data_IF_248688810918
#
_entry.id   IF_248688810918
#
_cell.length_a   1.000
_cell.length_b   1.000
_cell.length_c   1.000
_cell.angle_alpha   90.00
_cell.angle_beta   90.00
_cell.angle_gamma   90.00
#
_symmetry.space_group_name_H-M   'P 1'
#
loop_
_entity.id
_entity.type
_entity.pdbx_description
1 polymer ?
#
# COMPACT_ATOMS: atom_id res chain seq x y z
N UNK A 1 39.67 11.59 -50.49
CA UNK A 1 38.78 10.53 -50.74
C UNK A 1 38.20 10.01 -49.44
N UNK A 2 37.12 10.44 -49.11
CA UNK A 2 35.85 10.96 -49.66
C UNK A 2 35.37 9.31 -50.16
N UNK A 3 35.03 8.16 -49.54
CA UNK A 3 33.60 7.80 -49.83
C UNK A 3 32.88 7.15 -48.89
N UNK A 4 32.12 7.20 -47.86
CA UNK A 4 31.11 7.06 -47.15
C UNK A 4 30.29 5.60 -47.81
N UNK A 5 29.87 4.53 -47.58
CA UNK A 5 28.43 3.49 -48.12
C UNK A 5 27.50 3.02 -46.85
N UNK A 6 27.14 3.25 -46.70
CA UNK A 6 26.28 3.26 -45.71
C UNK A 6 25.21 2.57 -46.09
N UNK A 7 24.28 1.24 -45.57
CA UNK A 7 23.10 0.29 -45.80
C UNK A 7 22.09 -0.40 -44.60
N UNK A 8 21.53 -0.03 -44.33
CA UNK A 8 19.64 -0.23 -43.46
C UNK A 8 19.26 -1.12 -44.15
N UNK A 9 18.46 -1.98 -43.14
CA UNK A 9 16.98 -2.57 -42.64
C UNK A 9 17.31 -3.51 -41.82
N UNK A 10 16.96 -3.69 -40.71
CA UNK A 10 15.64 -3.51 -39.98
C UNK A 10 14.69 -5.17 -39.67
N UNK A 11 14.79 -5.59 -38.23
CA UNK A 11 14.05 -6.84 -38.11
C UNK A 11 12.52 -6.47 -38.02
N UNK A 12 12.19 -7.61 -38.68
CA UNK A 12 10.68 -7.62 -38.99
C UNK A 12 10.16 -8.71 -37.95
N UNK A 13 9.05 -7.67 -36.85
CA UNK A 13 8.60 -8.14 -35.98
C UNK A 13 7.36 -8.28 -36.62
N UNK A 14 6.87 -9.75 -36.28
CA UNK A 14 5.41 -9.99 -36.63
C UNK A 14 4.61 -10.49 -35.60
N UNK A 15 3.79 -9.50 -34.62
CA UNK A 15 3.11 -9.48 -33.53
C UNK A 15 1.83 -9.84 -34.04
N UNK A 16 1.17 -10.77 -33.62
CA UNK A 16 -0.52 -11.22 -33.83
C UNK A 16 -1.31 -10.19 -33.23
N UNK A 17 -1.85 -9.32 -34.17
CA UNK A 17 -3.60 -8.98 -33.33
C UNK A 17 -4.39 -9.97 -33.73
N UNK A 18 -5.16 -10.06 -32.52
CA UNK A 18 -6.31 -10.76 -32.93
C UNK A 18 -7.45 -9.49 -31.73
N UNK A 19 -8.17 -8.91 -33.29
CA UNK A 19 -8.75 -7.73 -33.18
C UNK A 19 -10.16 -8.43 -32.47
N UNK A 20 -10.69 -7.89 -31.12
CA UNK A 20 -11.82 -7.42 -30.68
C UNK A 20 -12.44 -6.01 -31.17
N UNK A 21 -13.60 -6.02 -32.02
CA UNK A 21 -14.56 -4.61 -32.66
C UNK A 21 -14.74 -4.31 -30.93
N UNK A 22 -14.71 -2.88 -30.66
CA UNK A 22 -15.35 -1.68 -30.37
C UNK A 22 -16.92 -1.69 -30.40
N UNK A 23 -17.78 -1.74 -29.41
CA UNK A 23 -19.12 -1.85 -29.91
C UNK A 23 -19.24 -0.34 -29.47
N UNK A 24 -19.91 0.80 -29.85
CA UNK A 24 -20.35 2.26 -29.89
C UNK A 24 -21.22 1.94 -28.61
N UNK A 25 -21.31 3.47 -27.91
CA UNK A 25 -22.49 3.78 -26.86
C UNK A 25 -21.86 4.67 -26.73
N UNK A 26 -22.37 6.14 -27.02
CA UNK A 26 -22.68 7.23 -26.60
C UNK A 26 -23.65 7.51 -25.33
N UNK A 27 -23.76 8.00 -24.29
CA UNK A 27 -24.77 8.73 -23.51
C UNK A 27 -23.59 9.83 -22.66
N UNK A 28 -24.65 10.79 -22.82
CA UNK A 28 -23.86 12.45 -21.37
C UNK A 28 -24.61 11.96 -20.59
N UNK A 29 -24.09 13.12 -19.83
CA UNK A 29 -23.76 12.99 -18.24
C UNK A 29 -25.36 13.27 -17.65
N UNK A 30 -25.24 12.73 -16.10
CA UNK A 30 -26.77 12.78 -15.68
C UNK A 30 -26.97 14.06 -14.72
N UNK A 31 -27.61 15.09 -15.44
CA UNK A 31 -27.48 16.05 -14.11
C UNK A 31 -28.44 15.44 -12.95
N UNK A 32 -28.67 16.43 -11.61
CA UNK A 32 -29.29 16.13 -10.55
C UNK A 32 -31.03 15.78 -10.51
N UNK A 33 -30.93 14.80 -10.01
CA UNK A 33 -32.48 14.55 -9.61
C UNK A 33 -32.57 13.67 -7.85
N UNK A 34 -33.74 13.89 -7.73
CA UNK A 34 -33.61 14.10 -5.90
C UNK A 34 -33.88 12.71 -4.78
N UNK A 35 -33.69 12.83 -3.71
CA UNK A 35 -33.34 11.41 -3.22
C UNK A 35 -34.71 10.83 -2.97
N UNK A 36 -34.70 9.32 -3.19
CA UNK A 36 -36.00 8.58 -3.29
C UNK A 36 -35.67 7.91 -2.18
N UNK A 37 -36.20 7.59 -0.70
CA UNK A 37 -35.53 6.54 0.33
C UNK A 37 -35.96 4.76 -0.41
N UNK A 38 -35.04 3.83 -0.85
CA UNK A 38 -34.75 2.29 -0.69
C UNK A 38 -35.58 1.56 0.11
N UNK A 39 -37.00 0.76 -0.34
CA UNK A 39 -37.50 -0.09 0.15
C UNK A 39 -36.54 -1.48 1.14
N UNK A 40 -36.73 -1.23 2.67
CA UNK A 40 -36.20 -2.04 3.07
C UNK A 40 -36.64 -3.55 2.82
N UNK A 41 -35.77 -4.43 2.77
CA UNK A 41 -35.96 -5.72 2.85
C UNK A 41 -36.84 -6.55 3.64
N UNK A 42 -38.12 -7.30 3.96
CA UNK A 42 -38.54 -7.77 4.83
C UNK A 42 -38.18 -8.50 5.59
N UNK A 43 -37.89 -8.41 6.87
CA UNK A 43 -37.72 -9.09 8.01
C UNK A 43 -39.37 -10.51 7.83
N UNK A 44 -38.67 -11.70 8.24
CA UNK A 44 -39.76 -12.11 8.34
C UNK A 44 -40.09 -12.79 9.40
N UNK A 45 -41.23 -11.90 10.03
CA UNK A 45 -42.11 -12.28 11.58
C UNK A 45 -42.68 -13.66 11.27
N UNK A 46 -42.12 -15.25 11.63
CA UNK A 46 -43.00 -16.07 11.59
C UNK A 46 -44.09 -15.76 12.99
N UNK A 47 -44.68 -15.36 12.75
CA UNK A 47 -46.55 -15.37 13.53
C UNK A 47 -46.63 -16.83 13.43
N UNK A 48 -46.40 -17.59 14.78
CA UNK A 48 -47.25 -18.67 14.97
C UNK A 48 -48.36 -18.28 15.57
N UNK A 49 -49.79 -19.40 14.93
CA UNK A 49 -51.18 -18.42 16.13
C UNK A 49 -50.96 -19.30 17.21
N UNK A 50 -51.64 -18.58 18.32
CA UNK A 50 -51.50 -18.96 19.13
C UNK A 50 -52.26 -20.76 19.90
N UNK A 51 -53.10 -20.47 18.72
CA UNK A 51 -53.75 -22.60 18.81
C UNK A 51 -52.46 -23.00 18.52
N UNK A 52 -51.52 -23.11 17.81
CA UNK A 52 -50.73 -24.09 16.77
C UNK A 52 -49.27 -23.74 18.24
N UNK A 53 -49.04 -22.73 18.98
CA UNK A 53 -48.23 -22.87 19.99
C UNK A 53 -48.73 -23.52 21.29
N UNK A 54 -50.23 -23.49 21.93
CA UNK A 54 -50.81 -23.98 23.08
C UNK A 54 -51.25 -25.55 22.52
N UNK A 55 -51.26 -26.30 21.21
CA UNK A 55 -51.01 -27.68 20.73
C UNK A 55 -49.54 -28.64 20.91
N UNK A 56 -48.87 -27.37 21.09
CA UNK A 56 -47.13 -28.21 20.64
C UNK A 56 -46.74 -27.87 22.46
N UNK A 57 -47.38 -27.07 23.02
CA UNK A 57 -47.51 -26.72 24.80
C UNK A 57 -47.50 -28.33 24.86
N UNK A 58 -49.14 -28.32 24.49
CA UNK A 58 -50.15 -29.61 25.22
C UNK A 58 -49.21 -30.91 25.01
N UNK A 59 -48.82 -30.96 24.09
CA UNK A 59 -48.00 -32.32 23.44
C UNK A 59 -46.54 -32.63 24.24
N UNK A 60 -45.91 -31.77 25.11
CA UNK A 60 -45.02 -31.65 25.45
C UNK A 60 -44.73 -32.45 26.69
N UNK A 61 -43.97 -33.53 27.44
CA UNK A 61 -43.94 -34.02 28.22
C UNK A 61 -43.66 -32.84 29.58
N UNK A 62 -44.02 -33.03 30.66
CA UNK A 62 -44.18 -32.36 31.75
C UNK A 62 -42.47 -32.78 32.50
N UNK A 63 -41.22 -31.94 32.16
CA UNK A 63 -40.01 -32.03 33.07
C UNK A 63 -40.40 -31.89 34.43
N UNK A 64 -40.35 -33.32 35.02
CA UNK A 64 -39.70 -32.65 36.37
C UNK A 64 -38.09 -32.72 36.60
N UNK A 65 -37.64 -31.98 36.96
CA UNK A 65 -36.39 -31.57 37.41
C UNK A 65 -35.86 -33.06 38.17
N UNK A 66 -35.01 -33.99 37.93
CA UNK A 66 -34.21 -34.68 39.25
C UNK A 66 -34.42 -33.65 40.27
N UNK A 67 -34.59 -33.87 41.85
CA UNK A 67 -34.51 -32.76 42.51
C UNK A 67 -32.39 -32.97 42.75
N UNK A 68 -32.68 -31.21 43.05
CA UNK A 68 -31.34 -30.98 42.98
C UNK A 68 -30.25 -31.65 43.92
N UNK A 69 -29.49 -31.96 43.21
CA UNK A 69 -28.14 -32.61 44.29
C UNK A 69 -27.87 -31.90 45.60
N UNK A 70 -27.74 -32.22 46.55
CA UNK A 70 -27.09 -31.37 47.65
C UNK A 70 -25.79 -30.70 47.31
N UNK A 71 -25.85 -29.68 47.85
CA UNK A 71 -24.75 -28.60 47.50
C UNK A 71 -23.69 -29.67 47.91
N UNK A 72 -22.44 -29.78 47.21
CA UNK A 72 -21.10 -29.89 47.33
C UNK A 72 -20.23 -29.33 48.52
N UNK A 73 -20.42 -29.64 49.52
CA UNK A 73 -19.36 -29.05 50.38
C UNK A 73 -18.00 -28.77 50.15
N UNK A 74 -17.73 -27.26 50.52
CA UNK A 74 -16.18 -26.59 49.56
C UNK A 74 -15.34 -27.53 49.96
N UNK A 75 -15.08 -28.57 48.98
CA UNK A 75 -13.52 -29.36 48.52
C UNK A 75 -12.20 -28.13 49.13
N UNK A 76 -11.85 -28.52 49.83
CA UNK A 76 -10.50 -27.66 50.18
C UNK A 76 -9.80 -27.96 48.66
N UNK A 77 -9.40 -26.36 47.95
CA UNK A 77 -8.97 -26.36 46.81
C UNK A 77 -7.97 -27.18 46.38
N UNK A 78 -7.74 -28.54 45.95
CA UNK A 78 -6.60 -28.96 45.37
C UNK A 78 -5.93 -28.30 44.52
N UNK A 79 -4.64 -27.89 44.52
CA UNK A 79 -3.82 -26.98 44.01
C UNK A 79 -3.86 -27.45 43.06
N UNK A 80 -3.66 -26.07 41.56
CA UNK A 80 -4.26 -26.44 40.38
C UNK A 80 -2.89 -27.10 39.86
N UNK A 81 -2.88 -28.34 39.71
CA UNK A 81 -2.03 -28.76 38.66
C UNK A 81 -1.11 -28.65 37.44
N UNK A 82 -2.00 -26.76 37.08
CA UNK A 82 -1.24 -26.22 36.37
C UNK A 82 -0.04 -25.09 36.88
N UNK A 83 -0.38 -25.68 38.08
CA UNK A 83 1.11 -24.05 39.40
C UNK A 83 1.96 -25.21 39.28
N UNK A 84 1.88 -25.87 39.51
CA UNK A 84 3.26 -27.18 39.51
C UNK A 84 3.92 -27.68 38.44
N UNK A 85 3.33 -27.24 37.13
CA UNK A 85 4.09 -27.51 36.04
C UNK A 85 5.52 -26.74 36.11
N UNK A 86 6.25 -26.70 36.99
CA UNK A 86 7.62 -26.15 36.75
C UNK A 86 8.47 -26.99 36.56
N UNK A 87 9.30 -27.03 35.87
CA UNK A 87 10.30 -28.07 35.71
C UNK A 87 11.28 -28.74 36.64
N UNK A 88 11.05 -29.52 37.43
CA UNK A 88 12.20 -29.97 39.52
C UNK A 88 13.60 -29.49 39.05
N UNK A 89 14.14 -29.04 37.83
CA UNK A 89 15.64 -28.82 37.02
C UNK A 89 15.53 -27.18 37.23
N UNK A 90 16.28 -26.82 38.13
CA UNK A 90 16.77 -25.60 38.23
C UNK A 90 17.60 -25.18 37.25
N UNK A 91 17.14 -25.74 35.94
CA UNK A 91 17.81 -24.72 34.99
C UNK A 91 17.65 -23.78 34.28
N UNK A 92 18.89 -23.03 35.00
CA UNK A 92 18.58 -20.73 35.02
C UNK A 92 18.70 -21.37 33.32
N UNK A 93 17.50 -20.54 32.65
CA UNK A 93 17.54 -20.67 31.26
C UNK A 93 18.09 -19.25 31.06
N UNK A 94 19.57 -19.92 30.59
CA UNK A 94 20.82 -18.46 29.82
C UNK A 94 19.45 -17.83 28.73
N UNK A 95 19.42 -16.15 28.99
CA UNK A 95 18.89 -15.26 28.03
C UNK A 95 19.54 -15.55 26.41
N UNK A 96 18.60 -15.59 26.22
CA UNK A 96 18.53 -15.81 24.20
C UNK A 96 19.41 -14.63 24.15
N UNK A 97 20.67 -14.43 23.35
CA UNK A 97 21.63 -13.75 23.16
C UNK A 97 21.77 -13.87 21.47
N UNK A 98 20.97 -12.92 20.78
CA UNK A 98 21.27 -12.76 19.35
C UNK A 98 22.47 -11.70 18.89
N UNK A 99 23.77 -12.44 18.43
CA UNK A 99 24.27 -11.47 17.85
C UNK A 99 23.60 -11.30 16.55
N UNK A 100 23.84 -10.00 16.36
CA UNK A 100 23.05 -9.37 15.25
C UNK A 100 23.85 -8.54 14.38
N UNK A 101 24.63 -9.25 13.17
CA UNK A 101 25.62 -7.80 12.36
C UNK A 101 25.02 -7.09 11.88
N UNK A 102 25.79 -5.54 11.65
CA UNK A 102 25.00 -4.35 11.25
C UNK A 102 24.27 -4.80 9.62
N UNK A 103 23.76 -4.64 9.33
CA UNK A 103 22.68 -4.37 8.07
C UNK A 103 24.06 -3.99 6.71
N UNK A 104 24.35 -4.89 5.69
CA UNK A 104 25.33 -3.65 4.83
C UNK A 104 24.70 -1.97 4.81
N UNK A 105 25.33 -1.44 4.18
CA UNK A 105 24.64 -0.14 3.55
C UNK A 105 23.90 -0.41 2.50
N UNK A 106 22.67 -0.07 2.07
CA UNK A 106 21.87 0.24 0.90
C UNK A 106 22.55 1.89 0.06
N UNK A 107 23.49 1.40 -0.77
CA UNK A 107 24.13 2.49 -1.82
C UNK A 107 22.76 2.95 -2.62
N UNK A 108 22.56 4.22 -2.84
CA UNK A 108 21.88 5.20 -4.00
C UNK A 108 22.90 5.00 -4.80
N UNK A 109 22.19 4.94 -6.81
CA UNK A 109 23.30 5.60 -7.04
C UNK A 109 23.74 7.29 -7.32
N UNK A 110 23.26 7.93 -6.34
CA UNK A 110 24.04 9.29 -6.39
C UNK A 110 25.20 9.07 -5.00
N UNK A 111 25.31 8.12 -4.50
CA UNK A 111 26.23 7.15 -3.38
C UNK A 111 27.61 6.85 -4.46
N UNK A 112 26.83 6.48 -5.39
CA UNK A 112 28.08 5.52 -6.29
C UNK A 112 28.67 5.95 -7.56
N UNK A 113 27.83 7.04 -7.70
CA UNK A 113 28.35 7.86 -9.05
C UNK A 113 28.61 9.04 -9.00
N UNK A 114 29.54 9.83 -9.36
CA UNK A 114 29.78 11.08 -9.25
C UNK A 114 28.82 12.10 -10.83
N UNK A 115 28.67 12.97 -10.54
CA UNK A 115 27.65 14.01 -10.91
C UNK A 115 27.79 13.54 -12.72
N UNK A 116 28.91 13.53 -12.87
CA UNK A 116 28.56 13.00 -14.72
C UNK A 116 28.35 11.81 -14.64
N UNK A 117 28.51 10.36 -13.97
CA UNK A 117 27.90 9.73 -14.42
C UNK A 117 26.32 9.19 -14.00
N UNK A 118 26.18 10.35 -12.76
CA UNK A 118 24.15 10.68 -13.04
C UNK A 118 23.54 11.53 -14.10
N UNK A 119 24.66 12.16 -14.52
CA UNK A 119 23.77 13.20 -15.62
C UNK A 119 24.25 11.92 -17.40
N UNK A 120 25.14 11.31 -17.03
CA UNK A 120 25.41 10.04 -18.32
C UNK A 120 24.11 9.09 -17.88
N UNK A 121 23.33 8.68 -16.37
CA UNK A 121 22.33 7.88 -15.99
C UNK A 121 20.94 9.01 -16.84
N UNK A 122 20.86 10.08 -16.47
CA UNK A 122 19.73 10.99 -17.01
C UNK A 122 19.77 10.93 -18.69
N UNK A 123 20.96 11.40 -18.97
CA UNK A 123 20.38 11.31 -20.74
C UNK A 123 20.14 9.65 -21.20
N UNK A 124 20.52 8.83 -20.49
CA UNK A 124 20.32 7.15 -21.21
C UNK A 124 18.81 7.22 -20.55
N UNK A 125 18.15 7.40 -19.74
CA UNK A 125 16.81 7.21 -19.09
C UNK A 125 16.02 8.46 -20.30
N UNK A 126 16.45 9.29 -20.69
CA UNK A 126 15.65 10.44 -21.40
C UNK A 126 16.14 10.25 -22.72
N UNK A 127 15.99 9.46 -23.86
CA UNK A 127 16.39 9.18 -25.19
C UNK A 127 16.10 10.33 -26.13
N UNK A 128 15.06 11.04 -25.59
CA UNK A 128 14.45 12.78 -26.46
C UNK A 128 15.98 13.42 -26.28
N UNK A 129 16.57 13.40 -25.08
CA UNK A 129 17.95 14.56 -24.77
C UNK A 129 19.31 13.60 -25.50
N UNK A 130 19.43 12.89 -26.08
CA UNK A 130 20.47 12.75 -27.21
C UNK A 130 19.71 12.71 -28.88
N UNK A 131 18.90 13.03 -28.87
CA UNK A 131 18.47 14.03 -30.28
C UNK A 131 18.62 15.25 -30.41
N UNK A 132 19.71 16.06 -30.82
CA UNK A 132 20.34 17.36 -31.60
C UNK A 132 20.93 17.36 -30.12
N UNK A 133 21.77 16.95 -29.59
CA UNK A 133 22.77 17.45 -28.72
C UNK A 133 24.13 17.25 -29.23
N UNK A 134 24.12 18.68 -29.92
CA UNK A 134 25.21 19.12 -30.28
C UNK A 134 26.43 19.66 -29.36
N UNK A 135 27.27 19.28 -29.00
CA UNK A 135 28.59 19.69 -28.36
C UNK A 135 27.96 19.44 -26.56
N UNK A 136 27.11 18.65 -26.15
CA UNK A 136 26.69 18.37 -25.06
C UNK A 136 25.67 19.23 -24.64
N UNK A 137 25.05 20.15 -24.89
CA UNK A 137 24.02 21.16 -24.43
C UNK A 137 23.13 20.52 -23.24
N UNK A 138 23.00 19.20 -23.84
CA UNK A 138 21.28 18.55 -23.39
C UNK A 138 22.05 18.27 -22.00
N UNK A 139 23.71 18.32 -21.39
CA UNK A 139 23.62 17.43 -20.20
C UNK A 139 23.16 17.69 -19.33
N UNK A 140 23.36 19.16 -18.90
CA UNK A 140 22.74 19.46 -17.72
C UNK A 140 21.28 19.43 -17.48
N UNK A 141 20.63 19.53 -18.53
CA UNK A 141 19.08 18.88 -18.83
C UNK A 141 19.10 17.85 -18.00
N UNK A 142 19.79 17.03 -18.35
CA UNK A 142 20.11 15.16 -18.33
C UNK A 142 20.24 15.08 -16.50
N UNK A 143 21.04 15.70 -16.15
CA UNK A 143 21.25 16.15 -14.65
C UNK A 143 20.05 16.45 -13.95
N UNK A 144 19.05 17.51 -14.42
CA UNK A 144 17.71 18.01 -13.52
C UNK A 144 16.60 17.10 -13.94
N UNK A 145 16.42 16.32 -15.33
CA UNK A 145 15.31 15.16 -15.18
C UNK A 145 15.90 14.07 -14.44
N UNK A 146 17.62 13.49 -13.78
CA UNK A 146 17.89 12.26 -13.32
C UNK A 146 17.06 12.84 -11.36
N UNK A 147 17.68 14.18 -11.19
CA UNK A 147 17.23 14.55 -9.64
C UNK A 147 15.77 14.28 -9.90
N UNK A 148 15.01 15.05 -11.02
CA UNK A 148 13.49 14.81 -10.88
C UNK A 148 13.03 13.59 -10.64
N UNK A 149 13.26 12.44 -11.89
CA UNK A 149 13.28 11.26 -11.53
C UNK A 149 13.37 10.52 -10.18
N UNK A 150 14.84 10.77 -9.45
CA UNK A 150 14.65 10.41 -8.19
C UNK A 150 13.22 10.71 -7.41
N UNK A 151 13.31 11.85 -7.19
CA UNK A 151 12.17 12.48 -6.64
C UNK A 151 10.98 12.01 -6.72
N UNK A 152 10.56 11.89 -8.10
CA UNK A 152 8.79 10.58 -8.39
C UNK A 152 9.23 9.46 -7.96
N UNK A 153 10.52 8.93 -8.28
CA UNK A 153 10.16 7.81 -7.61
C UNK A 153 10.15 7.46 -5.58
N UNK A 154 10.52 8.39 -5.39
CA UNK A 154 10.62 8.60 -3.23
C UNK A 154 9.34 8.38 -3.48
N UNK A 155 8.39 9.71 -4.25
CA UNK A 155 7.23 10.49 -3.79
C UNK A 155 6.18 8.97 -3.57
N UNK A 156 6.68 8.06 -5.51
CA UNK A 156 5.18 6.91 -5.90
C UNK A 156 5.79 5.61 -4.61
N UNK A 157 6.86 5.78 -3.98
CA UNK A 157 7.53 4.15 -3.02
C UNK A 157 6.96 5.01 -1.37
N UNK A 158 6.72 5.96 -1.41
CA UNK A 158 6.09 6.82 -0.06
C UNK A 158 3.99 6.53 -0.17
N UNK A 159 4.11 6.98 -1.89
CA UNK A 159 2.47 6.71 -1.78
C UNK A 159 2.04 5.22 -1.56
N UNK A 160 3.11 4.28 -2.22
CA UNK A 160 2.74 3.02 -2.13
C UNK A 160 2.74 2.27 -0.70
N UNK A 161 3.67 3.17 0.61
CA UNK A 161 3.73 2.63 1.76
C UNK A 161 2.91 3.13 2.41
N UNK A 162 2.00 4.02 2.06
CA UNK A 162 0.90 4.84 2.73
C UNK A 162 -0.73 3.76 2.00
N UNK A 163 0.22 3.55 0.53
CA UNK A 163 -1.61 2.73 0.48
C UNK A 163 -1.28 0.86 1.16
N UNK A 164 -0.28 0.88 1.56
CA UNK A 164 0.28 -1.07 2.48
C UNK A 164 -0.10 -0.60 3.38
N UNK A 165 -0.13 0.69 4.27
CA UNK A 165 -0.29 0.97 5.54
C UNK A 165 -1.79 1.14 6.22
N UNK A 166 -2.48 1.64 5.29
CA UNK A 166 -4.03 1.41 4.65
C UNK A 166 -4.29 0.39 4.58
N UNK A 167 -3.59 -0.34 4.06
CA UNK A 167 -4.35 -1.48 3.34
C UNK A 167 -4.30 -3.05 4.88
N UNK A 168 -3.09 -2.77 5.53
CA UNK A 168 -2.78 -3.27 7.39
C UNK A 168 -3.83 -2.93 8.50
N UNK A 169 -4.45 -1.70 7.85
CA UNK A 169 -5.27 -1.09 8.69
C UNK A 169 -4.81 -0.10 10.02
N UNK A 170 -3.43 0.73 9.27
CA UNK A 170 -3.61 1.36 9.99
C UNK A 170 -3.58 2.98 9.09
N UNK A 171 -4.45 3.34 9.13
CA UNK A 171 -4.97 4.81 8.34
C UNK A 171 -4.32 6.24 8.89
N UNK A 172 -3.68 6.63 10.56
CA UNK A 172 -3.31 7.20 10.88
C UNK A 172 -1.80 7.23 10.56
N UNK A 173 -1.14 6.10 10.08
CA UNK A 173 0.51 6.21 9.72
C UNK A 173 0.42 6.74 8.61
N UNK A 174 -0.79 5.84 7.30
CA UNK A 174 -0.92 6.53 6.09
C UNK A 174 -1.20 7.98 5.60
N UNK A 175 -2.45 8.39 6.81
CA UNK A 175 -2.38 9.82 6.51
C UNK A 175 -1.36 10.47 6.59
N UNK A 176 -0.58 10.39 8.09
CA UNK A 176 1.03 11.10 7.92
C UNK A 176 1.95 10.33 6.91
N UNK A 177 2.15 9.63 6.46
CA UNK A 177 2.96 9.23 5.53
C UNK A 177 2.85 9.94 4.26
N UNK A 178 1.72 10.01 4.13
CA UNK A 178 1.02 10.94 2.67
C UNK A 178 1.12 12.76 3.21
N UNK A 179 1.37 12.95 3.97
CA UNK A 179 0.96 14.89 4.71
C UNK A 179 2.79 14.76 4.74
N UNK A 180 3.70 13.86 5.09
CA UNK A 180 4.95 13.99 5.01
C UNK A 180 5.56 13.96 3.57
N UNK A 181 5.02 13.08 2.76
CA UNK A 181 5.52 13.18 1.11
C UNK A 181 5.03 13.99 0.65
N UNK A 182 3.46 14.70 0.82
CA UNK A 182 3.91 15.58 0.64
C UNK A 182 4.75 17.02 0.66
N UNK A 183 4.56 17.19 1.94
CA UNK A 183 5.42 18.50 2.45
C UNK A 183 7.01 18.41 1.68
N UNK A 184 7.51 17.07 1.88
CA UNK A 184 9.22 17.15 1.89
C UNK A 184 9.34 17.29 0.43
N UNK A 185 8.51 16.44 -0.84
CA UNK A 185 8.21 16.62 -2.38
C UNK A 185 8.00 17.66 -2.96
N UNK A 186 7.95 18.86 -2.27
CA UNK A 186 7.33 20.37 -2.70
C UNK A 186 8.54 20.93 -3.08
N UNK A 187 8.92 21.38 -4.47
CA UNK A 187 10.13 22.38 -4.79
C UNK A 187 10.09 23.49 -4.62
N UNK A 188 10.84 24.07 -3.59
CA UNK A 188 10.58 25.75 -3.56
C UNK A 188 10.59 27.19 -4.61
N UNK A 189 11.41 26.35 -6.43
CA UNK A 189 11.45 26.92 -7.02
C UNK A 189 9.94 26.67 -8.35
N UNK A 190 8.93 25.68 -8.00
CA UNK A 190 7.89 25.43 -8.35
C UNK A 190 7.06 26.46 -8.08
N UNK A 191 7.13 27.11 -6.73
CA UNK A 191 5.86 28.38 -6.25
C UNK A 191 6.92 29.28 -6.84
N UNK A 192 6.53 30.03 -7.99
CA UNK A 192 7.87 31.73 -8.50
C UNK A 192 7.61 32.45 -7.73
N UNK A 193 7.99 32.17 -6.12
CA UNK A 193 8.79 32.83 -4.92
C UNK A 193 10.28 32.04 -4.99
N UNK A 194 11.15 32.36 -5.53
CA UNK A 194 12.34 32.47 -5.50
C UNK A 194 13.14 33.36 -4.41
N UNK A 195 12.71 33.75 -3.15
CA UNK A 195 12.82 34.43 -2.23
C UNK A 195 14.44 34.49 -1.83
N UNK A 196 15.53 33.64 -2.77
CA UNK A 196 16.80 33.77 -1.94
C UNK A 196 17.64 34.33 -3.41
N UNK A 197 17.38 35.43 -3.57
CA UNK A 197 18.40 36.01 -4.59
C UNK A 197 19.26 36.80 -2.77
N UNK A 198 20.43 36.86 -2.47
CA UNK A 198 21.02 37.65 -1.62
C UNK A 198 21.35 39.17 -1.82
N UNK A 199 21.05 39.08 -3.33
CA UNK A 199 21.06 40.59 -3.92
C UNK A 199 19.81 41.31 -4.15
N UNK A 200 19.38 41.78 -3.12
CA UNK A 200 18.32 43.18 -3.39
C UNK A 200 19.31 44.06 -4.18
N UNK A 201 19.20 44.39 -5.56
CA UNK A 201 19.08 45.29 -6.00
C UNK A 201 17.81 45.62 -6.77
N UNK A 202 17.36 46.53 -6.78
CA UNK A 202 15.94 47.18 -7.47
C UNK A 202 16.13 46.92 -8.79
#
# INVERSE_FOLDING_TARGET
>A
MITVLFALALPAAGRTQTATPSADATTPAPAVETAQPAPAAPKHDRVMSDEVASTLASGMPKYNPPPKLPEPKPEEEQPDLRETDQPKNKIIRLQKFMVKEPKPPVFRDRDLESKSGLTNRGMKSNPGLGIGNFGGLNRPIGLLMYEEQERLRNMADLNKDARDAKASGDATAADYILKENHRANYRPSDFGWNSDDPAGKK
#
